data_IF_377438900530
#
_entry.id   IF_377438900530
#
_cell.length_a   1.000
_cell.length_b   1.000
_cell.length_c   1.000
_cell.angle_alpha   90.00
_cell.angle_beta   90.00
_cell.angle_gamma   90.00
#
_symmetry.space_group_name_H-M   'P 1'
#
loop_
_entity.id
_entity.type
_entity.pdbx_description
1 polymer ?
#
# COMPACT_ATOMS: atom_id res chain seq x y z
N UNK A 1 -26.29 -9.15 -12.77
CA UNK A 1 -26.11 -10.15 -11.77
C UNK A 1 -25.24 -9.53 -11.00
N UNK A 2 -25.74 -9.48 -9.51
CA UNK A 2 -25.35 -8.93 -8.33
C UNK A 2 -23.88 -9.85 -7.95
N UNK A 3 -22.68 -9.25 -7.52
CA UNK A 3 -21.62 -9.86 -7.37
C UNK A 3 -22.10 -10.17 -5.94
N UNK A 4 -21.90 -11.51 -5.62
CA UNK A 4 -21.93 -11.89 -4.37
C UNK A 4 -20.48 -11.59 -3.37
N UNK A 5 -20.17 -10.57 -2.90
CA UNK A 5 -18.94 -10.24 -2.48
C UNK A 5 -18.95 -10.16 -0.95
N UNK A 6 -18.26 -11.33 -0.45
CA UNK A 6 -17.91 -11.25 0.94
C UNK A 6 -17.67 -10.12 1.84
N UNK A 7 -18.43 -9.70 2.86
CA UNK A 7 -18.27 -8.41 3.53
C UNK A 7 -18.11 -8.88 5.20
N UNK A 8 -16.84 -8.05 5.31
CA UNK A 8 -16.03 -8.65 7.17
C UNK A 8 -16.02 -7.44 7.68
N UNK A 9 -17.11 -7.52 9.16
CA UNK A 9 -16.71 -6.26 10.19
C UNK A 9 -16.02 -6.88 11.08
N UNK A 10 -15.35 -6.13 11.34
CA UNK A 10 -14.16 -5.47 12.19
C UNK A 10 -14.17 -4.75 13.13
N UNK A 11 -13.87 -4.83 14.43
CA UNK A 11 -13.20 -3.69 15.57
C UNK A 11 -12.07 -2.92 14.70
N UNK A 12 -11.83 -1.55 14.62
CA UNK A 12 -10.90 -0.51 14.33
C UNK A 12 -9.57 -1.22 14.88
N UNK A 13 -9.75 -1.67 16.81
CA UNK A 13 -8.50 -1.92 17.40
C UNK A 13 -8.46 -3.46 17.30
N UNK A 14 -8.58 -4.37 16.50
CA UNK A 14 -8.60 -5.35 15.95
C UNK A 14 -6.51 -5.43 15.56
N UNK A 15 -6.45 -6.71 16.44
CA UNK A 15 -4.84 -6.61 16.48
C UNK A 15 -4.65 -7.62 15.50
N UNK A 16 -3.48 -7.16 14.59
CA UNK A 16 -3.03 -8.17 13.41
C UNK A 16 -1.92 -8.48 13.63
N UNK A 17 -1.36 -9.76 13.24
CA UNK A 17 0.30 -10.51 13.25
C UNK A 17 0.57 -9.86 12.27
N UNK A 18 2.18 -9.76 12.80
CA UNK A 18 3.00 -9.29 11.63
C UNK A 18 2.57 -10.15 9.99
N UNK A 19 2.28 -11.14 9.95
CA UNK A 19 2.09 -11.82 8.48
C UNK A 19 1.00 -11.58 8.09
N UNK A 20 -0.49 -11.20 9.38
CA UNK A 20 -1.50 -10.77 8.36
C UNK A 20 -1.77 -9.20 8.07
N UNK A 21 -1.11 -8.43 9.05
CA UNK A 21 -0.75 -7.24 8.26
C UNK A 21 0.06 -6.72 7.08
N UNK A 22 1.34 -7.78 7.09
CA UNK A 22 2.13 -8.05 5.88
C UNK A 22 1.07 -8.43 4.44
N UNK A 23 0.44 -9.22 4.88
CA UNK A 23 -0.77 -9.82 3.96
C UNK A 23 -2.05 -8.51 3.45
N UNK A 24 -2.14 -8.09 4.19
CA UNK A 24 -3.45 -6.97 4.17
C UNK A 24 -2.69 -5.58 3.13
N UNK A 25 -1.62 -5.08 3.69
CA UNK A 25 -0.57 -4.07 2.97
C UNK A 25 -0.16 -4.62 1.35
N UNK A 26 -0.54 -6.00 1.61
CA UNK A 26 0.53 -6.39 -0.08
C UNK A 26 1.53 -6.38 -0.27
N UNK A 27 2.47 -6.65 0.64
CA UNK A 27 4.00 -6.47 0.69
C UNK A 27 4.29 -7.94 1.80
N UNK A 28 5.88 -8.01 1.34
CA UNK A 28 6.51 -8.89 2.49
C UNK A 28 6.72 -9.02 3.56
N UNK A 29 6.33 -9.82 4.31
CA UNK A 29 6.74 -9.69 5.91
C UNK A 29 7.93 -8.94 6.39
N UNK A 30 8.94 -9.75 5.72
CA UNK A 30 10.00 -9.52 6.03
C UNK A 30 10.38 -7.50 5.83
N UNK A 31 9.43 -6.82 4.85
CA UNK A 31 9.20 -5.44 4.18
C UNK A 31 8.37 -4.20 5.87
N UNK A 32 7.34 -5.69 5.72
CA UNK A 32 6.41 -5.07 6.98
C UNK A 32 7.04 -4.64 8.44
N UNK A 33 8.17 -6.16 8.40
CA UNK A 33 9.03 -5.54 9.86
C UNK A 33 9.70 -4.63 10.00
N UNK A 34 10.50 -4.64 8.66
CA UNK A 34 11.05 -2.99 8.44
C UNK A 34 10.80 -1.68 8.93
N UNK A 35 8.85 -1.99 8.22
CA UNK A 35 8.96 -0.29 8.35
C UNK A 35 8.10 -0.38 10.05
N UNK A 36 8.08 -1.02 10.87
CA UNK A 36 7.67 -1.44 12.47
C UNK A 36 8.88 -0.59 12.75
N UNK A 37 10.15 -1.33 12.63
CA UNK A 37 11.46 -1.16 13.13
C UNK A 37 12.14 0.19 12.49
N UNK A 38 11.66 0.89 11.34
CA UNK A 38 12.00 2.25 11.06
C UNK A 38 10.91 3.43 11.84
N UNK A 39 10.10 2.75 12.65
CA UNK A 39 8.33 3.29 13.24
C UNK A 39 7.65 4.29 12.27
N UNK A 40 7.92 3.63 10.84
CA UNK A 40 6.92 4.40 10.12
C UNK A 40 4.82 3.33 10.01
N UNK A 41 5.02 2.66 11.64
CA UNK A 41 3.70 2.12 11.81
C UNK A 41 3.71 1.95 13.18
N UNK A 42 3.04 2.33 14.15
CA UNK A 42 3.05 1.99 15.49
C UNK A 42 2.47 0.40 15.34
N UNK A 43 3.15 -0.26 16.46
CA UNK A 43 2.79 -1.66 16.89
C UNK A 43 3.21 -1.83 17.94
N UNK A 44 2.46 -2.76 18.82
CA UNK A 44 3.01 -2.92 20.17
C UNK A 44 2.92 -4.45 20.75
N UNK A 45 3.55 -4.94 21.85
CA UNK A 45 3.87 -6.45 22.00
C UNK A 45 2.48 -7.30 23.00
N UNK A 46 2.08 -8.68 22.56
CA UNK A 46 1.30 -9.10 23.58
C UNK A 46 2.24 -10.39 23.14
N UNK A 47 2.67 -10.76 24.63
CA UNK A 47 3.55 -11.46 24.94
C UNK A 47 5.07 -11.20 24.22
N UNK A 48 5.17 -12.21 23.35
CA UNK A 48 6.59 -12.01 22.86
C UNK A 48 6.40 -11.54 21.33
N UNK A 49 5.27 -11.54 20.95
CA UNK A 49 4.83 -10.78 19.44
C UNK A 49 4.61 -9.85 19.16
N UNK A 50 4.91 -8.89 18.29
CA UNK A 50 4.21 -8.02 17.74
C UNK A 50 3.35 -7.60 17.34
N UNK A 51 2.02 -6.74 17.25
CA UNK A 51 0.83 -6.97 16.95
C UNK A 51 0.95 -5.07 16.43
N UNK A 52 0.07 -5.22 15.34
CA UNK A 52 -0.77 -3.61 15.01
C UNK A 52 -2.24 -4.20 15.11
N UNK A 53 -2.52 -2.53 15.02
CA UNK A 53 -4.28 -2.29 15.03
C UNK A 53 -4.51 -2.31 13.67
N UNK A 54 -6.09 -2.54 13.07
CA UNK A 54 -6.64 -2.45 11.89
C UNK A 54 -6.26 -1.02 11.29
N UNK A 55 -7.14 -0.01 12.41
CA UNK A 55 -6.81 1.41 11.94
C UNK A 55 -5.95 1.75 11.93
N UNK A 56 -4.69 1.45 12.50
CA UNK A 56 -3.23 1.93 12.13
C UNK A 56 -2.91 1.16 10.94
N UNK A 57 -2.62 0.07 9.97
CA UNK A 57 -3.07 -0.21 8.77
C UNK A 57 -3.80 0.02 7.77
N UNK A 58 -5.18 0.66 7.89
CA UNK A 58 -5.74 1.21 7.42
C UNK A 58 -4.98 2.87 6.80
N UNK A 59 -5.02 3.80 8.16
CA UNK A 59 -4.19 4.90 7.82
C UNK A 59 -2.84 4.86 7.12
N UNK A 60 -2.06 4.27 7.61
CA UNK A 60 -1.21 3.63 6.99
C UNK A 60 -0.99 3.68 4.90
N UNK A 61 -2.20 2.77 4.54
CA UNK A 61 -2.44 2.27 3.54
C UNK A 61 -3.02 3.68 3.26
N UNK A 62 -3.68 4.46 3.43
CA UNK A 62 -4.81 5.62 3.04
C UNK A 62 -3.12 7.10 2.73
N UNK A 63 -2.31 6.94 3.78
CA UNK A 63 -1.35 8.20 3.52
C UNK A 63 -0.38 7.81 1.97
N UNK A 64 -0.12 6.14 1.91
CA UNK A 64 0.77 5.57 1.47
C UNK A 64 0.32 5.58 -0.14
N UNK A 65 -0.95 5.40 -0.49
CA UNK A 65 -1.85 5.74 -1.59
C UNK A 65 -1.87 7.18 -2.19
N UNK A 66 -2.05 8.13 -1.54
CA UNK A 66 -2.06 9.62 -1.33
C UNK A 66 -0.62 9.42 -2.02
N UNK A 67 0.07 9.56 -1.39
CA UNK A 67 1.89 9.93 -1.91
C UNK A 67 1.90 8.90 -3.34
N UNK A 68 1.50 7.72 -2.92
CA UNK A 68 1.70 7.09 -4.53
C UNK A 68 1.09 7.62 -5.81
N UNK A 69 -0.22 7.93 -5.91
CA UNK A 69 -1.20 8.83 -6.50
C UNK A 69 -0.60 9.96 -6.85
N UNK A 70 0.10 11.33 -5.62
CA UNK A 70 0.24 12.54 -5.95
C UNK A 70 1.83 11.89 -7.23
N UNK A 71 2.67 11.21 -6.37
CA UNK A 71 4.05 11.27 -7.63
C UNK A 71 3.68 10.70 -9.19
N UNK A 72 2.72 9.93 -9.27
CA UNK A 72 2.26 9.81 -10.47
C UNK A 72 1.54 10.62 -11.00
N UNK A 73 1.18 11.45 -10.49
CA UNK A 73 0.17 13.16 -11.14
C UNK A 73 1.53 14.16 -11.88
N UNK A 74 2.37 14.16 -10.47
CA UNK A 74 3.49 14.60 -11.12
C UNK A 74 4.39 14.24 -12.34
N UNK A 75 4.81 12.92 -12.17
CA UNK A 75 5.71 12.32 -13.29
C UNK A 75 4.54 12.58 -14.93
N UNK A 76 3.20 12.16 -14.53
CA UNK A 76 2.33 12.54 -15.80
C UNK A 76 2.47 14.08 -15.64
N UNK A 77 2.00 15.17 -15.02
CA UNK A 77 2.63 16.55 -15.47
C UNK A 77 3.92 16.88 -16.29
N UNK A 78 5.13 16.19 -15.40
CA UNK A 78 6.14 16.11 -15.64
C UNK A 78 6.39 15.93 -18.08
N UNK A 79 5.53 14.84 -18.13
CA UNK A 79 5.59 14.35 -19.84
C UNK A 79 4.49 15.15 -20.47
N UNK A 80 3.09 15.91 -19.65
CA UNK A 80 2.74 16.73 -20.32
C UNK A 80 3.21 17.91 -20.64
N UNK A 81 4.31 18.18 -19.68
CA UNK A 81 4.57 19.72 -19.58
C UNK A 81 6.03 19.77 -20.58
N UNK A 82 6.47 18.42 -21.30
CA UNK A 82 7.39 17.67 -22.44
C UNK A 82 6.78 17.52 -23.82
N UNK A 83 5.55 17.94 -23.92
CA UNK A 83 4.60 17.15 -24.81
C UNK A 83 4.94 16.03 -25.40
N UNK A 84 5.32 15.01 -24.29
CA UNK A 84 5.61 13.78 -25.25
C UNK A 84 4.39 12.97 -25.07
N UNK A 85 2.90 13.58 -23.78
CA UNK A 85 2.08 12.22 -23.54
C UNK A 85 1.43 11.92 -25.50
N UNK A 86 1.20 12.35 -26.34
CA UNK A 86 0.89 11.55 -27.62
C UNK A 86 1.70 11.18 -28.32
N UNK A 87 3.43 10.86 -28.39
CA UNK A 87 4.40 10.33 -29.00
C UNK A 87 3.75 8.98 -29.48
N UNK A 88 2.98 8.41 -29.96
CA UNK A 88 3.27 6.92 -30.58
C UNK A 88 4.71 6.60 -30.74
N UNK A 89 5.31 6.10 -29.34
CA UNK A 89 6.19 5.11 -29.16
C UNK A 89 5.73 3.84 -30.29
N UNK A 90 6.21 3.89 -31.87
CA UNK A 90 6.34 2.51 -32.17
C UNK A 90 6.86 1.84 -31.56
N UNK A 91 6.64 0.49 -31.23
CA UNK A 91 7.32 -0.44 -30.32
C UNK A 91 7.81 -1.55 -31.58
N UNK A 92 7.81 -1.04 -32.15
CA UNK A 92 8.68 -2.49 -33.55
C UNK A 92 10.08 -1.98 -33.42
N UNK A 93 10.36 -2.42 -32.18
CA UNK A 93 11.58 -2.81 -31.96
C UNK A 93 12.08 -4.52 -32.88
N UNK A 94 13.26 -4.19 -34.13
CA UNK A 94 13.67 -5.03 -35.17
C UNK A 94 14.29 -5.83 -34.21
N UNK A 95 13.62 -7.27 -34.69
CA UNK A 95 14.40 -8.58 -34.85
C UNK A 95 14.13 -9.26 -35.76
#
# INVERSE_FOLDING_TARGET
>A
MKRQEAVFLMHENEAFTTQAAANFLGVSRQFFVRLLEEGKLPYHFVGTHRRVFFKDLLSYQKERSEFRRSRLDKMTQEVVDAGLDEVNVDLQRSN
#
